data_IF_378427642361
#
_entry.id   IF_378427642361
#
_cell.length_a   1.000
_cell.length_b   1.000
_cell.length_c   1.000
_cell.angle_alpha   90.00
_cell.angle_beta   90.00
_cell.angle_gamma   90.00
#
_symmetry.space_group_name_H-M   'P 1'
#
loop_
_entity.id
_entity.type
_entity.pdbx_description
1 polymer ?
#
# COMPACT_ATOMS: atom_id res chain seq x y z
N UNK A 1 46.03 -50.90 22.61
CA UNK A 1 46.54 -51.02 21.99
C UNK A 1 45.68 -52.80 20.98
N UNK A 2 45.00 -52.26 20.43
CA UNK A 2 44.50 -51.69 18.86
C UNK A 2 44.55 -52.51 17.58
N UNK A 3 43.23 -52.85 17.38
CA UNK A 3 42.75 -53.60 16.12
C UNK A 3 41.12 -53.76 15.69
N UNK A 4 39.97 -53.29 15.67
CA UNK A 4 40.56 -53.02 13.94
C UNK A 4 39.10 -53.24 12.98
N UNK A 5 37.89 -52.98 13.66
CA UNK A 5 36.88 -53.15 12.85
C UNK A 5 36.05 -51.96 12.30
N UNK A 6 35.79 -52.72 10.91
CA UNK A 6 35.39 -52.07 9.72
C UNK A 6 34.18 -51.68 9.78
N UNK A 7 33.50 -50.16 10.41
CA UNK A 7 32.31 -50.10 9.97
C UNK A 7 32.13 -49.79 8.58
N UNK A 8 31.72 -50.16 7.93
CA UNK A 8 30.88 -49.30 6.35
C UNK A 8 30.21 -48.81 6.60
N UNK A 9 29.95 -47.12 5.91
CA UNK A 9 29.56 -46.50 6.11
C UNK A 9 28.92 -45.88 4.53
N UNK A 10 27.34 -46.96 4.51
CA UNK A 10 26.64 -46.69 3.47
C UNK A 10 26.59 -45.31 2.50
N UNK A 11 27.09 -45.02 1.82
CA UNK A 11 26.77 -44.11 1.04
C UNK A 11 25.22 -43.89 0.46
N UNK A 12 24.45 -42.99 1.57
CA UNK A 12 23.25 -42.83 1.39
C UNK A 12 23.07 -41.88 0.00
N UNK A 13 23.04 -42.13 -0.61
CA UNK A 13 22.41 -41.48 -2.33
C UNK A 13 20.98 -41.15 -2.48
N UNK A 14 20.71 -40.57 -0.90
CA UNK A 14 18.87 -40.00 -0.84
C UNK A 14 19.34 -38.75 -1.96
N UNK A 15 18.67 -38.54 -2.98
CA UNK A 15 18.04 -37.82 -3.29
C UNK A 15 17.64 -36.28 -2.67
N UNK A 16 18.19 -35.35 -2.28
CA UNK A 16 17.05 -34.10 -1.20
C UNK A 16 16.08 -33.91 -2.82
N UNK A 17 14.64 -34.15 -2.60
CA UNK A 17 13.80 -33.71 -3.21
C UNK A 17 14.15 -31.88 -2.74
N UNK A 18 14.57 -31.01 -3.65
CA UNK A 18 14.46 -29.82 -3.26
C UNK A 18 12.56 -29.25 -2.75
N UNK A 19 12.60 -29.01 -1.43
CA UNK A 19 11.08 -28.71 -1.21
C UNK A 19 11.13 -27.62 -1.98
N UNK A 20 10.58 -27.58 -2.61
CA UNK A 20 10.27 -26.17 -3.59
C UNK A 20 9.44 -25.09 -2.38
N UNK A 21 10.26 -24.78 -1.06
CA UNK A 21 10.19 -23.86 -0.68
C UNK A 21 9.37 -22.60 -1.34
N UNK A 22 8.09 -22.72 -0.95
CA UNK A 22 6.81 -21.44 -1.31
C UNK A 22 7.79 -19.98 -1.15
N UNK A 23 8.16 -19.43 -1.75
CA UNK A 23 8.23 -17.61 -0.77
C UNK A 23 7.13 -17.25 -0.16
N UNK A 24 7.60 -17.12 1.06
CA UNK A 24 6.65 -16.41 2.03
C UNK A 24 6.02 -14.67 1.22
N UNK A 25 4.74 -14.70 1.11
CA UNK A 25 4.23 -13.33 0.39
C UNK A 25 3.93 -12.25 1.60
N UNK A 26 4.60 -11.09 1.00
CA UNK A 26 4.38 -9.79 2.22
C UNK A 26 2.68 -9.72 1.98
N UNK A 27 2.25 -9.47 3.25
CA UNK A 27 0.81 -8.79 3.38
C UNK A 27 0.47 -7.41 2.61
N UNK A 28 -0.72 -7.65 2.09
CA UNK A 28 -0.85 -6.06 1.01
C UNK A 28 -1.68 -5.71 1.68
N UNK A 29 -2.62 -6.26 2.71
CA UNK A 29 -3.61 -5.91 3.67
C UNK A 29 -5.01 -5.56 2.72
N UNK A 30 -4.99 -7.25 1.90
CA UNK A 30 -6.24 -7.14 0.97
C UNK A 30 -7.23 -7.22 1.85
N UNK A 31 -7.50 -7.91 3.06
CA UNK A 31 -8.41 -7.71 4.12
C UNK A 31 -8.97 -6.52 5.06
N UNK A 32 -8.51 -5.54 4.65
CA UNK A 32 -8.59 -4.20 5.46
C UNK A 32 -9.13 -2.97 5.01
N UNK A 33 -9.67 -3.84 3.36
CA UNK A 33 -10.40 -2.77 2.62
C UNK A 33 -11.80 -2.62 2.95
N UNK A 34 -11.83 -1.70 3.45
CA UNK A 34 -13.59 -1.52 4.28
C UNK A 34 -14.30 -0.46 3.05
N UNK A 35 -14.93 -1.54 2.67
CA UNK A 35 -16.18 -1.49 1.44
C UNK A 35 -16.83 -0.50 1.92
N UNK A 36 -17.40 -1.02 3.56
CA UNK A 36 -18.77 -0.73 4.22
C UNK A 36 -18.68 1.28 4.34
N UNK A 37 -17.25 1.95 4.89
CA UNK A 37 -17.34 3.03 4.63
C UNK A 37 -17.87 3.97 3.03
N UNK A 38 -17.95 2.88 2.07
CA UNK A 38 -18.12 3.76 0.89
C UNK A 38 -19.64 3.43 0.55
N UNK A 39 -19.92 2.47 1.08
CA UNK A 39 -21.78 1.96 0.69
C UNK A 39 -22.45 1.65 2.55
N UNK A 40 -22.71 2.81 2.76
CA UNK A 40 -23.33 2.73 3.97
C UNK A 40 -24.28 2.31 4.16
N UNK A 41 -25.47 2.09 3.20
CA UNK A 41 -26.97 1.84 2.91
C UNK A 41 -27.04 0.55 2.40
N UNK A 42 -25.72 -0.56 2.68
CA UNK A 42 -26.28 -1.90 2.11
C UNK A 42 -26.78 -2.42 2.79
N UNK A 43 -27.87 -3.67 2.34
CA UNK A 43 -28.42 -4.88 3.60
C UNK A 43 -27.71 -5.20 4.69
N UNK A 44 -28.16 -4.94 5.90
CA UNK A 44 -27.60 -5.26 7.25
C UNK A 44 -26.74 -6.86 7.04
N UNK A 45 -25.52 -7.19 7.39
CA UNK A 45 -25.06 -8.23 7.00
C UNK A 45 -24.26 -8.49 5.04
N UNK A 46 -24.92 -7.79 4.65
CA UNK A 46 -25.03 -8.47 2.79
C UNK A 46 -23.22 -8.29 2.40
N UNK A 47 -23.24 -6.58 2.72
CA UNK A 47 -22.24 -6.18 2.19
C UNK A 47 -20.42 -6.43 2.17
N UNK A 48 -20.32 -7.30 3.56
CA UNK A 48 -18.70 -7.67 4.68
C UNK A 48 -18.74 -8.70 3.15
N UNK A 49 -19.54 -9.77 3.67
CA UNK A 49 -19.09 -11.60 3.51
C UNK A 49 -18.14 -11.44 2.22
N UNK A 50 -19.68 -10.77 1.22
CA UNK A 50 -19.69 -10.62 -0.38
C UNK A 50 -18.73 -10.11 -0.74
N UNK A 51 -18.01 -9.23 -0.44
CA UNK A 51 -16.93 -8.00 -0.63
C UNK A 51 -15.44 -9.08 -0.48
N UNK A 52 -15.59 -9.38 0.80
CA UNK A 52 -14.30 -10.31 1.33
C UNK A 52 -14.31 -11.31 0.62
N UNK A 53 -15.46 -12.31 0.18
CA UNK A 53 -14.81 -13.37 -0.24
C UNK A 53 -14.53 -13.44 -2.07
N UNK A 54 -14.39 -11.60 -2.23
CA UNK A 54 -13.94 -11.73 -3.92
C UNK A 54 -15.46 -11.43 -4.88
N UNK A 55 -16.70 -11.96 -4.02
CA UNK A 55 -17.93 -11.99 -5.01
C UNK A 55 -17.77 -10.73 -5.65
N UNK A 56 -17.56 -9.73 -6.58
CA UNK A 56 -17.38 -8.29 -7.28
C UNK A 56 -18.63 -8.39 -7.35
N UNK A 57 -19.48 -9.24 -8.37
CA UNK A 57 -20.80 -9.13 -8.90
C UNK A 57 -21.81 -8.98 -7.48
N UNK A 58 -22.09 -9.86 -6.40
CA UNK A 58 -23.38 -9.71 -5.13
C UNK A 58 -22.76 -8.57 -4.96
N UNK A 59 -21.23 -8.29 -4.27
CA UNK A 59 -20.73 -6.78 -3.40
C UNK A 59 -21.56 -5.99 -4.24
N UNK A 60 -21.76 -5.67 -5.74
CA UNK A 60 -21.87 -4.45 -6.13
C UNK A 60 -23.38 -4.03 -6.21
N UNK A 61 -23.60 -5.77 -6.17
CA UNK A 61 -25.84 -5.65 -6.30
C UNK A 61 -26.42 -5.21 -4.96
N UNK A 62 -25.49 -5.66 -3.69
CA UNK A 62 -25.45 -5.21 -2.24
C UNK A 62 -25.13 -3.29 -2.10
N UNK A 63 -24.86 -2.86 -3.02
CA UNK A 63 -24.34 -1.96 -3.07
C UNK A 63 -25.19 -0.90 -4.04
N UNK A 64 -26.25 -0.67 -3.95
CA UNK A 64 -27.12 0.40 -5.00
C UNK A 64 -26.75 1.61 -5.44
N UNK A 65 -26.52 2.27 -4.51
CA UNK A 65 -25.91 3.75 -4.56
C UNK A 65 -24.29 4.48 -4.97
N UNK A 66 -24.05 3.13 -5.20
CA UNK A 66 -22.92 3.56 -6.01
C UNK A 66 -22.40 4.18 -7.36
N UNK A 67 -22.49 5.60 -7.54
CA UNK A 67 -22.14 5.71 -8.63
C UNK A 67 -21.22 5.14 -9.79
N UNK A 68 -21.70 5.05 -10.78
CA UNK A 68 -20.73 4.42 -11.84
C UNK A 68 -19.11 4.48 -11.55
N UNK A 69 -18.33 5.95 -11.40
CA UNK A 69 -16.89 5.96 -10.94
C UNK A 69 -17.01 5.21 -9.95
N UNK A 70 -17.54 5.36 -8.59
CA UNK A 70 -17.33 4.22 -7.79
C UNK A 70 -17.28 2.98 -7.60
N UNK A 71 -18.80 2.27 -8.43
CA UNK A 71 -18.46 1.27 -9.17
C UNK A 71 -17.78 0.58 -9.83
N UNK A 72 -16.72 0.98 -10.11
CA UNK A 72 -15.18 1.10 -11.11
C UNK A 72 -14.45 0.86 -10.12
N UNK A 73 -14.18 1.73 -9.04
CA UNK A 73 -13.08 1.64 -7.95
C UNK A 73 -13.07 0.29 -7.28
N UNK A 74 -14.30 0.40 -6.92
CA UNK A 74 -14.93 -1.05 -6.13
C UNK A 74 -14.64 -2.11 -6.99
N UNK A 75 -14.95 -2.36 -8.02
CA UNK A 75 -14.31 -3.47 -8.81
C UNK A 75 -12.72 -3.90 -8.69
N UNK A 76 -12.12 -2.77 -9.29
CA UNK A 76 -10.39 -2.22 -9.10
C UNK A 76 -10.42 -3.35 -7.48
N UNK A 77 -10.71 -2.17 -6.83
CA UNK A 77 -10.15 -3.18 -5.18
C UNK A 77 -10.52 -4.35 -5.33
N UNK A 78 -11.80 -5.16 -5.32
CA UNK A 78 -11.97 -6.57 -5.25
C UNK A 78 -11.30 -7.18 -6.11
N UNK A 79 -10.50 -6.91 -7.00
CA UNK A 79 -9.93 -7.57 -8.29
C UNK A 79 -8.41 -6.88 -7.56
N UNK A 80 -8.16 -6.74 -7.30
CA UNK A 80 -6.91 -6.07 -6.78
C UNK A 80 -5.71 -7.54 -6.55
N UNK A 81 -5.99 -8.80 -6.59
CA UNK A 81 -5.09 -10.05 -6.32
C UNK A 81 -4.77 -10.29 -7.85
N UNK A 82 -5.90 -10.00 -8.51
CA UNK A 82 -5.57 -10.52 -10.14
C UNK A 82 -4.63 -9.38 -10.90
N UNK A 83 -3.81 -8.40 -10.23
CA UNK A 83 -3.01 -7.34 -11.34
C UNK A 83 -2.10 -6.69 -9.91
N UNK A 84 -1.95 -6.85 -8.60
CA UNK A 84 -0.87 -6.65 -7.92
C UNK A 84 0.13 -7.58 -8.38
N UNK A 85 1.29 -7.18 -8.10
CA UNK A 85 2.60 -8.18 -7.89
C UNK A 85 2.54 -9.07 -6.93
N UNK A 86 2.80 -10.32 -7.33
CA UNK A 86 4.00 -11.26 -6.06
C UNK A 86 4.33 -10.63 -5.14
N UNK A 87 4.65 -10.22 -3.81
CA UNK A 87 5.62 -9.53 -3.05
C UNK A 87 6.57 -10.33 -2.24
N UNK A 88 7.51 -10.86 -2.63
CA UNK A 88 8.28 -11.63 -1.53
C UNK A 88 8.39 -10.72 0.03
N UNK A 89 7.64 -11.15 1.40
CA UNK A 89 8.38 -11.14 2.58
C UNK A 89 9.75 -11.03 2.28
N UNK A 90 10.05 -10.21 2.02
CA UNK A 90 11.65 -9.69 2.78
C UNK A 90 12.41 -9.49 4.19
N UNK A 91 13.68 -9.14 4.66
CA UNK A 91 13.67 -8.86 6.14
C UNK A 91 14.25 -8.07 5.84
N UNK A 92 14.96 -7.67 4.92
CA UNK A 92 16.12 -6.75 4.40
C UNK A 92 15.25 -5.69 3.15
N UNK A 93 15.58 -4.17 4.34
CA UNK A 93 14.69 -2.71 3.96
C UNK A 93 15.61 -2.57 2.27
N UNK A 94 14.85 -2.54 1.31
CA UNK A 94 14.87 -2.00 0.32
C UNK A 94 14.55 -0.81 -0.42
N UNK A 95 15.42 0.25 0.18
CA UNK A 95 15.42 1.64 -0.14
C UNK A 95 15.49 2.20 -1.75
N UNK A 96 14.63 2.88 -2.15
CA UNK A 96 14.89 3.93 -3.17
C UNK A 96 15.37 5.10 -2.88
N UNK A 97 15.36 5.71 -3.64
CA UNK A 97 16.02 7.58 -3.26
C UNK A 97 14.72 8.40 -3.29
N UNK A 98 14.82 8.66 -1.85
CA UNK A 98 13.85 9.91 -1.00
C UNK A 98 13.67 11.18 -2.24
N UNK A 99 12.37 11.18 -3.12
CA UNK A 99 12.30 12.13 -4.12
C UNK A 99 10.53 12.14 -3.84
N UNK A 100 10.36 13.63 -5.12
CA UNK A 100 9.00 14.01 -5.51
C UNK A 100 8.38 13.00 -6.68
N UNK A 101 7.82 12.15 -7.01
CA UNK A 101 7.28 11.30 -8.07
C UNK A 101 5.91 11.97 -8.61
N UNK A 102 6.20 12.39 -9.62
CA UNK A 102 5.05 13.21 -10.52
C UNK A 102 4.26 12.09 -11.26
N UNK A 103 3.12 11.78 -11.09
CA UNK A 103 2.50 11.06 -12.08
C UNK A 103 1.22 11.52 -12.83
N UNK A 104 0.75 11.11 -14.17
CA UNK A 104 0.12 11.75 -14.67
C UNK A 104 0.27 13.03 -14.98
N UNK A 105 1.36 13.80 -14.79
CA UNK A 105 1.38 15.23 -15.55
C UNK A 105 0.97 15.96 -14.63
N UNK A 106 1.00 16.32 -12.98
CA UNK A 106 0.84 16.92 -11.94
C UNK A 106 0.38 18.61 -12.22
N UNK A 107 -0.05 19.07 -11.72
CA UNK A 107 -0.17 20.33 -11.56
C UNK A 107 -0.13 21.41 -10.11
N UNK A 108 -0.83 22.31 -10.02
CA UNK A 108 -0.81 23.04 -8.89
C UNK A 108 -1.88 22.25 -7.71
N UNK A 109 -2.88 22.20 -8.29
CA UNK A 109 -4.03 21.57 -7.66
C UNK A 109 -4.15 19.86 -7.57
N UNK A 110 -2.83 19.19 -7.93
CA UNK A 110 -3.26 17.84 -7.96
C UNK A 110 -2.81 17.24 -6.28
N UNK A 111 -3.52 15.76 -6.46
CA UNK A 111 -3.14 14.98 -5.14
C UNK A 111 -1.88 15.27 -4.57
N UNK A 112 -1.52 15.31 -3.21
CA UNK A 112 -0.34 14.74 -2.61
C UNK A 112 -0.33 13.76 -1.84
N UNK A 113 0.31 12.73 -2.35
CA UNK A 113 0.54 11.40 -1.22
C UNK A 113 1.58 10.88 -0.87
N UNK A 114 1.75 10.61 0.47
CA UNK A 114 3.13 10.39 1.14
C UNK A 114 3.31 8.65 0.79
N UNK A 115 4.88 8.18 0.86
CA UNK A 115 4.77 6.87 1.84
C UNK A 115 6.62 6.78 2.15
N UNK A 116 6.36 5.53 2.23
CA UNK A 116 7.56 5.15 2.61
C UNK A 116 8.91 4.87 1.84
N UNK A 117 10.06 5.35 1.69
CA UNK A 117 11.05 4.89 0.40
C UNK A 117 11.60 3.65 -0.07
N UNK A 118 10.18 2.41 -0.21
CA UNK A 118 10.83 1.14 -0.17
C UNK A 118 10.57 1.21 -1.38
N UNK A 119 11.62 0.53 -2.41
CA UNK A 119 11.01 -0.40 -3.49
C UNK A 119 9.34 -1.15 -3.61
N UNK A 120 9.26 -1.86 -3.01
CA UNK A 120 8.51 -3.14 -3.38
C UNK A 120 6.98 -2.35 -2.55
N UNK A 121 7.34 -1.34 -1.66
CA UNK A 121 5.88 -0.45 -1.09
C UNK A 121 5.50 0.09 -2.72
N UNK A 122 6.83 1.21 -3.56
CA UNK A 122 6.57 1.96 -4.69
C UNK A 122 6.01 1.34 -5.61
N UNK A 123 6.32 -0.39 -5.87
CA UNK A 123 6.07 -1.07 -6.87
C UNK A 123 4.34 -1.35 -6.69
N UNK A 124 4.05 -1.56 -5.66
CA UNK A 124 2.62 -1.52 -5.26
C UNK A 124 1.49 -0.38 -5.49
N UNK A 125 2.02 1.17 -4.61
CA UNK A 125 1.52 2.05 -5.74
C UNK A 125 1.45 2.45 -7.13
N UNK A 126 2.45 2.17 -7.36
CA UNK A 126 2.40 2.36 -8.98
C UNK A 126 1.63 1.95 -9.54
N UNK A 127 1.31 -0.24 -9.13
CA UNK A 127 0.38 -0.31 -9.92
C UNK A 127 -0.81 -0.06 -10.08
N UNK A 128 -1.21 0.23 -8.33
CA UNK A 128 -3.04 0.24 -8.37
C UNK A 128 -3.04 1.98 -9.23
N UNK A 129 -1.86 2.62 -8.68
CA UNK A 129 -2.05 4.26 -9.72
C UNK A 129 -2.61 3.80 -11.45
N UNK A 130 -1.37 3.15 -12.11
CA UNK A 130 -1.99 2.34 -13.07
C UNK A 130 -3.26 2.29 -14.44
N UNK A 131 -3.91 1.72 -12.74
CA UNK A 131 -5.47 1.73 -12.87
C UNK A 131 -6.25 2.54 -13.39
N UNK A 132 -5.30 3.55 -13.67
CA UNK A 132 -6.27 5.20 -13.75
C UNK A 132 -4.94 5.89 -14.32
N UNK A 133 -5.74 7.33 -14.91
CA UNK A 133 -4.70 8.59 -14.77
C UNK A 133 -4.64 9.69 -14.31
N UNK A 134 -5.18 9.58 -12.62
CA UNK A 134 -5.70 10.24 -11.81
C UNK A 134 -4.12 11.25 -11.58
N UNK A 135 -3.78 12.51 -11.79
CA UNK A 135 -2.90 13.21 -11.84
C UNK A 135 -2.49 13.63 -10.23
N UNK A 136 -1.24 13.28 -9.97
CA UNK A 136 -0.85 13.51 -8.87
C UNK A 136 0.73 13.34 -8.18
N UNK A 137 1.14 13.97 -6.80
CA UNK A 137 2.78 13.68 -6.69
C UNK A 137 2.91 12.80 -5.57
N UNK A 138 3.35 12.00 -5.44
CA UNK A 138 3.98 10.75 -4.56
C UNK A 138 5.56 11.36 -4.10
N UNK A 139 4.84 11.63 -2.91
CA UNK A 139 6.25 12.11 -1.86
C UNK A 139 6.74 10.71 -1.23
N UNK A 140 7.82 10.51 -1.82
CA UNK A 140 8.94 9.71 -0.60
C UNK A 140 9.62 10.21 0.59
N UNK A 141 9.09 9.76 1.67
CA UNK A 141 9.51 9.79 2.94
C UNK A 141 10.49 8.85 3.29
N UNK A 142 11.72 9.31 3.14
CA UNK A 142 12.78 8.27 3.90
C UNK A 142 12.94 7.65 5.41
N UNK A 143 12.23 6.90 4.97
CA UNK A 143 12.23 5.95 6.32
C UNK A 143 13.28 4.27 6.01
N UNK A 144 14.52 4.43 5.89
CA UNK A 144 15.56 3.86 5.80
C UNK A 144 15.33 2.60 4.78
N UNK A 145 14.21 3.10 3.61
CA UNK A 145 13.90 1.54 2.68
C UNK A 145 13.36 0.73 3.64
N UNK A 146 12.46 1.37 4.65
CA UNK A 146 11.29 -0.01 5.32
C UNK A 146 9.89 0.35 4.73
N UNK A 147 9.46 -0.96 4.65
CA UNK A 147 7.87 -0.72 4.23
C UNK A 147 6.79 0.51 5.74
N UNK A 148 5.71 0.69 4.80
CA UNK A 148 5.28 1.57 6.31
C UNK A 148 4.89 1.11 7.50
N UNK A 149 4.14 -0.19 7.19
CA UNK A 149 4.71 -0.64 8.68
C UNK A 149 5.61 -0.91 9.38
N UNK A 150 6.62 -1.65 8.75
CA UNK A 150 7.89 -1.76 9.28
C UNK A 150 8.38 -0.25 9.89
N UNK A 151 8.25 0.96 9.30
CA UNK A 151 8.52 1.98 9.33
C UNK A 151 7.93 2.59 10.94
N UNK A 152 6.65 2.63 10.63
CA UNK A 152 5.68 3.14 12.20
C UNK A 152 6.26 1.98 13.24
N UNK A 153 6.54 0.52 13.32
CA UNK A 153 7.05 -0.07 14.17
C UNK A 153 8.62 0.46 14.74
N UNK A 154 9.29 0.83 13.74
CA UNK A 154 10.76 1.62 13.89
C UNK A 154 10.64 2.82 14.25
N UNK A 155 10.05 3.54 14.31
CA UNK A 155 9.23 4.82 14.42
C UNK A 155 10.48 5.65 13.69
N UNK A 156 10.49 5.01 12.33
CA UNK A 156 11.14 5.73 10.63
C UNK A 156 10.27 6.77 10.61
N UNK A 157 8.56 6.66 9.95
CA UNK A 157 7.49 7.20 9.84
C UNK A 157 7.01 8.40 10.51
N UNK A 158 8.02 9.29 10.95
CA UNK A 158 7.94 10.03 11.80
C UNK A 158 7.62 11.52 11.47
N UNK A 159 6.87 12.76 12.35
CA UNK A 159 7.04 14.22 11.53
C UNK A 159 8.07 14.60 11.66
N UNK A 160 8.92 14.95 11.83
CA UNK A 160 10.29 15.28 11.94
C UNK A 160 10.74 14.65 10.00
N UNK A 161 10.51 13.98 9.46
CA UNK A 161 10.76 13.48 8.32
C UNK A 161 10.04 13.63 7.41
N UNK A 162 8.26 13.49 7.37
CA UNK A 162 7.64 14.04 6.88
C UNK A 162 7.71 15.63 6.34
N UNK A 163 8.30 16.18 7.57
CA UNK A 163 8.23 17.71 7.81
C UNK A 163 9.50 18.26 6.32
N UNK A 164 10.34 17.32 6.68
CA UNK A 164 11.45 17.47 6.03
C UNK A 164 11.47 16.76 4.41
N UNK A 165 10.92 16.05 4.06
CA UNK A 165 10.51 15.22 2.63
C UNK A 165 9.64 16.71 2.12
N UNK A 166 8.52 17.66 2.79
CA UNK A 166 7.79 18.45 2.39
C UNK A 166 9.05 19.84 1.76
N UNK A 167 9.34 19.73 2.54
CA UNK A 167 10.55 20.95 2.53
C UNK A 167 11.67 20.84 1.31
N UNK A 168 12.13 19.41 1.43
CA UNK A 168 12.95 18.83 -0.23
C UNK A 168 12.42 18.92 -1.35
N UNK A 169 10.62 18.69 -1.35
CA UNK A 169 10.23 18.29 -2.00
C UNK A 169 10.35 19.50 -2.89
N UNK A 170 9.91 20.81 -2.20
CA UNK A 170 9.29 22.02 -2.66
C UNK A 170 8.20 22.08 -2.81
N UNK A 171 6.71 21.29 -2.92
CA UNK A 171 5.90 20.91 -2.80
C UNK A 171 4.64 22.39 -2.59
N UNK A 172 5.48 22.93 -1.43
CA UNK A 172 4.65 24.56 -0.73
C UNK A 172 5.03 25.77 -1.43
N UNK A 173 5.61 25.63 -2.63
CA UNK A 173 5.76 26.54 -3.26
C UNK A 173 4.94 26.07 -5.29
N UNK A 174 4.60 24.85 -5.09
CA UNK A 174 4.28 24.46 -6.54
C UNK A 174 2.54 23.98 -6.47
N UNK A 175 2.31 24.15 -5.25
CA UNK A 175 0.65 23.95 -4.90
C UNK A 175 0.19 25.19 -4.71
N UNK A 176 -1.19 25.25 -4.95
CA UNK A 176 -2.32 26.12 -4.33
C UNK A 176 -3.24 25.68 -3.17
N UNK A 177 -2.57 24.61 -2.73
CA UNK A 177 -3.26 24.06 -1.10
C UNK A 177 -2.07 23.40 -0.33
N UNK A 178 -2.17 23.23 0.84
CA UNK A 178 -1.09 22.28 1.55
C UNK A 178 -2.38 21.33 2.44
N UNK A 179 -2.78 20.20 1.54
CA UNK A 179 -3.27 18.83 1.96
C UNK A 179 -2.46 17.76 1.53
N UNK A 180 -2.09 16.83 2.20
CA UNK A 180 -1.74 15.72 1.90
C UNK A 180 -2.22 14.39 2.66
N UNK A 181 -2.30 13.02 1.90
CA UNK A 181 -2.96 12.00 2.34
C UNK A 181 -1.75 10.97 2.59
N UNK A 182 -1.27 10.71 3.56
CA UNK A 182 -0.74 10.06 4.28
C UNK A 182 -1.37 8.29 4.57
N UNK A 183 -0.72 7.73 4.41
CA UNK A 183 -0.85 6.26 4.59
C UNK A 183 -1.71 5.84 5.96
N UNK A 184 -2.84 4.66 5.75
CA UNK A 184 -3.71 4.43 7.01
C UNK A 184 -2.88 3.86 8.27
N UNK A 185 -2.19 2.80 7.89
CA UNK A 185 -1.15 2.70 8.96
C UNK A 185 -0.49 3.72 9.85
N UNK A 186 -0.78 5.30 9.30
CA UNK A 186 0.29 6.55 10.15
C UNK A 186 -0.99 7.12 10.78
N UNK A 187 -2.21 6.86 10.63
CA UNK A 187 -2.80 7.26 11.88
C UNK A 187 -2.70 7.50 13.09
N UNK A 188 -1.99 7.07 14.20
CA UNK A 188 -1.69 7.66 15.12
C UNK A 188 -1.34 8.83 15.18
N UNK A 189 -0.08 9.06 14.44
CA UNK A 189 0.32 10.02 13.43
C UNK A 189 0.01 11.33 13.42
N UNK A 190 -1.27 11.61 12.62
CA UNK A 190 -1.91 12.41 11.76
C UNK A 190 -1.99 13.93 13.00
N UNK A 191 -2.09 13.77 14.09
CA UNK A 191 -2.12 15.06 14.58
C UNK A 191 -0.32 15.49 14.59
N UNK A 192 0.32 14.68 15.23
CA UNK A 192 1.53 15.42 15.18
C UNK A 192 2.62 15.69 14.51
N UNK A 193 2.14 14.73 12.57
CA UNK A 193 2.39 14.68 11.23
C UNK A 193 1.44 16.90 11.17
N UNK A 194 0.30 17.26 11.75
CA UNK A 194 -0.74 18.44 11.35
C UNK A 194 0.46 19.59 11.66
N UNK A 195 0.86 19.41 13.17
CA UNK A 195 1.61 20.38 14.33
C UNK A 195 2.92 20.68 13.58
N UNK A 196 3.92 19.31 13.42
CA UNK A 196 4.99 19.69 12.56
C UNK A 196 5.08 20.36 11.46
N UNK A 197 4.22 20.05 10.21
CA UNK A 197 4.12 20.75 9.06
C UNK A 197 3.45 21.70 9.03
N UNK A 198 2.28 21.78 9.47
CA UNK A 198 1.00 23.10 9.31
C UNK A 198 0.57 22.23 7.97
N UNK A 199 0.38 21.02 7.20
CA UNK A 199 -0.08 20.84 6.57
C UNK A 199 -1.40 20.00 6.83
N UNK A 200 -2.67 20.34 6.33
CA UNK A 200 -3.73 19.08 6.34
C UNK A 200 -3.32 17.89 5.74
N UNK A 201 -3.61 17.16 6.90
CA UNK A 201 -3.33 15.54 7.02
C UNK A 201 -4.71 14.83 6.40
N UNK A 202 -4.68 14.03 5.88
CA UNK A 202 -5.94 13.01 5.22
C UNK A 202 -5.21 11.95 5.66
N UNK A 203 -5.71 11.21 5.86
CA UNK A 203 -5.66 9.68 6.47
C UNK A 203 -5.99 8.80 5.21
N UNK A 204 -5.23 8.43 4.61
CA UNK A 204 -5.73 6.96 3.36
C UNK A 204 -6.07 6.02 3.81
N UNK A 205 -6.36 4.88 3.41
CA UNK A 205 -6.60 3.08 3.87
C UNK A 205 -5.41 2.87 3.95
N UNK A 206 -5.48 1.80 4.32
CA UNK A 206 -4.41 1.01 5.25
C UNK A 206 -3.82 0.23 3.78
N UNK A 207 -4.95 -0.19 3.05
CA UNK A 207 -4.62 -1.07 2.01
C UNK A 207 -4.48 -0.06 0.37
N UNK A 208 -3.47 -0.11 -0.15
CA UNK A 208 -3.19 0.88 -1.27
C UNK A 208 -4.03 0.57 -2.64
N UNK A 209 -4.68 -0.72 -2.54
CA UNK A 209 -5.98 -1.15 -3.64
C UNK A 209 -6.48 -0.76 -3.42
N UNK A 210 -7.31 0.35 -2.04
CA UNK A 210 -8.71 0.77 -1.78
C UNK A 210 -8.17 2.15 -2.45
N UNK A 211 -7.33 2.65 -2.37
CA UNK A 211 -7.35 4.20 -3.38
C UNK A 211 -8.26 5.15 -4.01
N UNK A 212 -8.85 4.05 -5.08
CA UNK A 212 -9.76 4.54 -6.34
C UNK A 212 -11.10 4.69 -5.56
N UNK A 213 -11.33 3.71 -4.62
CA UNK A 213 -12.39 4.12 -3.33
C UNK A 213 -12.52 5.01 -2.79
N UNK A 214 -11.29 5.13 -2.24
CA UNK A 214 -11.36 6.60 -0.98
C UNK A 214 -11.16 7.79 -1.94
N UNK A 215 -10.42 7.86 -2.86
CA UNK A 215 -10.23 9.51 -3.95
C UNK A 215 -11.52 9.43 -4.56
N UNK A 216 -12.47 8.79 -4.91
CA UNK A 216 -13.64 8.35 -5.11
C UNK A 216 -14.38 9.17 -6.25
N UNK A 217 -14.74 10.63 -6.71
CA UNK A 217 -14.69 11.55 -7.82
C UNK A 217 -13.36 12.35 -8.11
N UNK A 218 -12.94 12.00 -7.56
CA UNK A 218 -11.48 12.97 -7.90
C UNK A 218 -10.41 11.58 -8.47
N UNK A 219 -10.75 9.90 -8.66
CA UNK A 219 -10.03 8.99 -9.23
C UNK A 219 -10.68 9.49 -10.89
N UNK A 220 -9.60 9.32 -11.55
CA UNK A 220 -9.81 9.59 -13.12
C UNK A 220 -9.41 7.84 -13.64
N UNK A 221 -9.77 7.46 -14.59
CA UNK A 221 -10.02 6.34 -15.29
C UNK A 221 -9.69 6.54 -16.57
#
# INVERSE_FOLDING_TARGET
>A
MGKGETLRYAFNTGRRELSTVIPLEANLYLDQIDVQRYCPRSVPNASHEHCQAGDVKTCLDDCPLLGRPQRQALKIALKAKEYLPSIPAVTVPQPIQPDLISMNEPDENSLVLATANNSLTFEVLITVWAQGVTPAYLLLVDCLGNTVDMAMVFGEFKPERLKQALTRSGLEVRLSHRRIIVPGLTEPLAEQFREATEWDIEVGPICAAELPLFLGDSWVF
#
